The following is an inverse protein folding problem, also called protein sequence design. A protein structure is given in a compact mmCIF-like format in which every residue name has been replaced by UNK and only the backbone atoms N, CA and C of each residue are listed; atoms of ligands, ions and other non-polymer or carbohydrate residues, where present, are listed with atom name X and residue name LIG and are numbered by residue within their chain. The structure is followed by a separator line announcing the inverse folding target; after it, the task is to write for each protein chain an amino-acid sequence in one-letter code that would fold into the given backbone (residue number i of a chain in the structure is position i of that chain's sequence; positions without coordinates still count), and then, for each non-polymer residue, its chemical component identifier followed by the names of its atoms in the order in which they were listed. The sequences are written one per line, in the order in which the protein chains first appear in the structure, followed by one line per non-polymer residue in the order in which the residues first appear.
data_IF_860967328284
#
_entry.id   IF_860967328284
#
_cell.length_a   1.000
_cell.length_b   1.000
_cell.length_c   1.000
_cell.angle_alpha   90.00
_cell.angle_beta   90.00
_cell.angle_gamma   90.00
#
_symmetry.space_group_name_H-M   'P 1'
#
loop_
_entity.id
_entity.type
_entity.pdbx_description
1 polymer ?
#
# COMPACT_ATOMS: atom_id res chain seq x y z
N UNK A 1 22.30 8.20 -10.51
CA UNK A 1 22.49 8.63 -12.05
C UNK A 1 21.22 9.53 -12.14
N UNK A 2 21.13 11.19 -12.71
CA UNK A 2 20.33 11.51 -13.40
C UNK A 2 19.27 10.90 -14.00
N UNK A 3 17.90 10.48 -14.19
CA UNK A 3 17.54 10.22 -15.63
C UNK A 3 17.00 10.82 -16.88
N UNK A 4 17.45 10.33 -17.50
CA UNK A 4 17.56 11.20 -19.15
C UNK A 4 16.48 12.23 -19.32
N UNK A 5 16.71 13.38 -19.05
CA UNK A 5 15.75 14.24 -19.75
C UNK A 5 14.62 13.95 -20.72
N UNK A 6 13.38 13.79 -19.94
CA UNK A 6 12.30 13.47 -20.83
C UNK A 6 11.70 12.38 -20.49
N UNK A 7 11.99 11.56 -19.53
CA UNK A 7 11.41 10.27 -18.74
C UNK A 7 11.21 10.60 -17.77
N UNK A 8 9.29 10.30 -18.07
CA UNK A 8 8.33 10.77 -16.38
C UNK A 8 9.07 9.72 -15.64
N UNK A 9 9.27 10.02 -14.03
CA UNK A 9 9.19 8.88 -12.97
C UNK A 9 8.38 7.66 -12.88
N UNK A 10 9.01 6.90 -12.67
CA UNK A 10 8.20 5.77 -11.89
C UNK A 10 7.52 5.43 -10.61
N UNK A 11 6.62 4.88 -11.01
CA UNK A 11 5.35 4.79 -9.55
C UNK A 11 6.79 4.56 -8.05
N UNK A 12 7.10 3.84 -8.25
CA UNK A 12 8.34 3.43 -7.33
C UNK A 12 9.33 4.82 -6.79
N UNK A 13 9.67 5.26 -7.93
CA UNK A 13 10.45 6.38 -7.73
C UNK A 13 9.32 7.55 -6.80
N UNK A 14 8.45 7.80 -7.21
CA UNK A 14 7.50 8.55 -6.34
C UNK A 14 6.95 8.40 -5.59
N UNK A 15 6.75 7.25 -5.06
CA UNK A 15 6.04 6.74 -3.88
C UNK A 15 7.41 6.73 -2.86
N UNK A 16 8.67 6.22 -3.13
CA UNK A 16 9.62 6.03 -2.19
C UNK A 16 10.36 7.74 -1.96
N UNK A 17 10.07 8.25 -2.98
CA UNK A 17 10.48 9.83 -2.50
C UNK A 17 9.23 10.77 -1.39
N UNK A 18 8.47 10.57 -1.83
CA UNK A 18 7.58 10.86 -1.05
C UNK A 18 7.51 10.11 0.55
N UNK A 19 7.93 8.87 0.52
CA UNK A 19 8.02 8.86 1.93
C UNK A 19 9.45 9.29 2.29
N UNK A 20 10.34 9.40 1.90
CA UNK A 20 11.52 9.93 2.19
C UNK A 20 11.71 11.08 2.51
N UNK A 21 11.02 11.78 1.95
CA UNK A 21 10.25 13.26 2.77
C UNK A 21 10.14 13.34 4.35
N UNK A 22 9.30 12.28 4.04
CA UNK A 22 8.08 11.73 5.80
C UNK A 22 8.83 11.73 6.48
N UNK A 23 10.20 10.69 6.31
CA UNK A 23 11.18 9.89 7.03
C UNK A 23 11.86 11.26 7.35
N UNK A 24 12.22 11.79 6.97
CA UNK A 24 13.29 12.93 6.64
C UNK A 24 12.51 13.81 8.08
N UNK A 25 10.71 14.52 8.03
CA UNK A 25 10.68 15.33 8.90
C UNK A 25 10.25 14.92 9.98
N UNK A 26 10.80 15.57 11.24
CA UNK A 26 10.66 14.70 12.85
C UNK A 26 9.09 15.09 13.64
N UNK A 27 8.05 15.53 12.38
CA UNK A 27 7.15 15.63 12.87
C UNK A 27 6.28 14.29 12.31
N UNK A 28 6.88 13.43 11.75
CA UNK A 28 6.12 12.23 11.57
C UNK A 28 6.49 11.15 12.17
N UNK A 29 5.95 9.76 12.50
CA UNK A 29 6.67 8.90 13.19
C UNK A 29 7.42 7.70 12.43
N UNK A 30 8.41 8.37 11.66
CA UNK A 30 9.11 7.34 10.32
C UNK A 30 10.46 7.96 10.65
N UNK A 31 11.32 7.32 10.40
CA UNK A 31 12.71 7.65 10.24
C UNK A 31 13.11 8.51 11.37
N UNK A 32 13.91 9.82 11.52
CA UNK A 32 13.73 10.64 12.16
C UNK A 32 13.11 11.34 13.47
N UNK A 33 11.57 11.11 12.96
CA UNK A 33 10.71 11.54 13.92
C UNK A 33 10.40 10.09 14.58
N UNK A 34 10.63 9.11 14.66
CA UNK A 34 10.29 7.80 15.53
C UNK A 34 10.38 7.61 16.59
N UNK A 35 9.33 7.35 17.07
CA UNK A 35 8.80 6.86 18.52
C UNK A 35 9.88 5.37 19.21
N UNK A 36 10.11 5.77 20.67
CA UNK A 36 10.38 4.86 21.63
C UNK A 36 9.89 3.51 21.82
N UNK A 37 10.84 2.88 21.69
CA UNK A 37 10.25 1.06 22.03
C UNK A 37 10.16 1.06 24.21
N UNK A 38 9.68 0.08 24.43
CA UNK A 38 9.95 0.49 26.34
C UNK A 38 11.53 0.43 26.70
N UNK A 39 12.49 0.27 26.03
CA UNK A 39 13.87 0.29 26.23
C UNK A 39 14.94 1.38 25.66
N UNK A 40 14.20 2.76 25.22
CA UNK A 40 14.00 3.66 24.99
C UNK A 40 15.11 3.71 23.74
N UNK A 41 14.48 2.80 23.13
CA UNK A 41 15.69 2.55 21.62
C UNK A 41 13.96 2.41 20.99
N UNK A 42 14.70 3.07 19.29
CA UNK A 42 14.32 2.93 17.84
C UNK A 42 14.09 2.11 17.30
N UNK A 43 13.14 1.17 16.89
CA UNK A 43 13.01 -0.10 15.73
C UNK A 43 12.21 0.46 15.11
N UNK A 44 13.02 0.67 13.41
CA UNK A 44 11.67 1.35 12.14
C UNK A 44 11.90 0.18 11.24
N UNK A 45 10.84 0.18 10.62
CA UNK A 45 9.94 -0.66 9.90
C UNK A 45 9.59 0.26 8.33
N UNK A 46 9.58 -0.41 6.96
CA UNK A 46 9.54 0.13 6.24
C UNK A 46 8.96 -0.90 4.98
N UNK A 47 8.31 -0.69 3.96
CA UNK A 47 7.83 -1.57 2.74
C UNK A 47 7.53 -0.92 1.77
N UNK A 48 7.60 -1.49 0.38
CA UNK A 48 7.13 -1.11 -0.99
C UNK A 48 6.78 -2.38 -1.50
N UNK A 49 5.51 -2.36 -2.08
CA UNK A 49 5.02 -3.22 -3.39
C UNK A 49 4.87 -2.34 -4.60
N UNK A 50 5.77 -3.01 -5.82
CA UNK A 50 5.06 -2.21 -7.32
C UNK A 50 4.49 -3.45 -7.82
N UNK A 51 3.62 -3.05 -8.39
CA UNK A 51 2.67 -4.02 -9.64
C UNK A 51 2.56 -3.87 -10.89
N UNK A 52 3.44 -4.85 -11.77
CA UNK A 52 2.72 -4.70 -13.50
C UNK A 52 2.41 -5.59 -13.88
N UNK A 53 1.17 -5.70 -14.16
CA UNK A 53 -0.06 -6.98 -14.52
C UNK A 53 0.11 -7.74 -13.37
N UNK A 54 0.59 -9.24 -14.01
CA UNK A 54 0.29 -10.41 -12.75
C UNK A 54 1.69 -10.57 -11.46
N UNK A 55 2.49 -9.47 -12.12
CA UNK A 55 3.98 -10.00 -11.85
C UNK A 55 3.92 -8.63 -10.60
N UNK A 56 4.10 -9.25 -9.21
CA UNK A 56 3.98 -8.44 -8.02
C UNK A 56 5.22 -8.59 -7.19
N UNK A 57 5.77 -7.30 -6.64
CA UNK A 57 6.82 -7.04 -6.03
C UNK A 57 6.75 -6.38 -4.81
N UNK A 58 7.38 -7.28 -3.93
CA UNK A 58 7.29 -6.57 -2.61
C UNK A 58 8.32 -6.55 -1.97
N UNK A 59 9.03 -5.40 -1.20
CA UNK A 59 10.25 -6.03 -0.01
C UNK A 59 9.91 -5.22 1.48
N UNK A 60 10.10 -5.77 2.03
CA UNK A 60 9.79 -5.16 3.50
C UNK A 60 11.32 -5.22 4.64
N UNK A 61 11.53 -4.11 5.27
CA UNK A 61 12.49 -3.90 6.05
C UNK A 61 12.34 -3.96 7.80
N UNK A 62 12.47 -4.20 8.58
CA UNK A 62 11.88 -4.61 10.22
C UNK A 62 13.10 -4.55 10.98
N UNK A 63 12.76 -3.85 11.94
CA UNK A 63 13.74 -3.79 13.62
C UNK A 63 15.53 -3.34 13.28
N UNK A 64 15.30 -2.00 12.64
CA UNK A 64 16.41 -1.44 11.81
C UNK A 64 15.97 -0.16 12.98
N UNK A 65 17.95 -0.35 13.39
CA UNK A 65 18.24 1.06 14.38
C UNK A 65 19.14 1.79 13.83
N UNK A 66 19.77 1.52 12.52
CA UNK A 66 21.01 2.54 11.82
C UNK A 66 20.22 3.01 10.80
N UNK A 67 19.39 2.31 10.08
CA UNK A 67 19.48 3.21 8.50
C UNK A 67 18.69 4.29 8.67
N UNK A 68 19.16 5.19 7.73
CA UNK A 68 18.42 6.90 7.75
C UNK A 68 17.17 6.53 7.07
N UNK A 69 17.04 6.34 6.31
CA UNK A 69 15.61 5.96 5.26
C UNK A 69 15.29 4.49 5.23
N UNK A 70 14.34 4.01 6.20
CA UNK A 70 14.61 2.71 5.71
C UNK A 70 13.75 2.16 4.60
N UNK A 71 12.79 3.32 4.12
CA UNK A 71 12.21 3.11 2.68
C UNK A 71 12.74 2.79 1.32
N UNK A 72 14.26 3.74 1.65
CA UNK A 72 15.10 3.83 0.48
C UNK A 72 15.96 2.29 0.79
N UNK A 73 16.15 1.76 1.56
CA UNK A 73 16.56 0.31 1.82
C UNK A 73 15.41 -1.03 1.20
N UNK A 74 14.23 -0.63 1.77
CA UNK A 74 13.09 -2.08 0.84
C UNK A 74 13.06 -1.43 -0.21
N UNK A 75 13.31 0.11 -1.08
CA UNK A 75 13.21 -0.28 -3.01
C UNK A 75 15.00 -1.08 -2.81
N UNK A 76 16.19 -0.54 -2.15
CA UNK A 76 17.13 -0.93 -2.99
C UNK A 76 16.84 -2.60 -2.95
N UNK A 77 16.22 -3.34 -1.88
CA UNK A 77 16.22 -4.50 -1.80
C UNK A 77 15.13 -5.13 -2.50
N UNK A 78 14.37 -4.41 -3.52
CA UNK A 78 13.44 -5.08 -4.18
C UNK A 78 14.00 -4.74 -5.95
N UNK A 79 14.99 -3.67 -6.09
CA UNK A 79 15.28 -2.94 -7.47
C UNK A 79 16.50 -4.90 -7.32
N UNK A 80 17.43 -4.23 -6.20
CA UNK A 80 18.74 -5.56 -6.01
C UNK A 80 18.27 -7.29 -6.85
N UNK A 81 16.95 -7.03 -6.18
CA UNK A 81 16.08 -8.17 -6.23
C UNK A 81 15.48 -8.68 -7.54
N UNK A 82 15.26 -7.92 -7.96
CA UNK A 82 15.18 -7.91 -9.98
C UNK A 82 16.22 -8.09 -10.88
N UNK A 83 17.39 -7.61 -10.20
CA UNK A 83 18.46 -7.95 -10.72
C UNK A 83 19.18 -9.23 -10.84
N UNK A 84 19.10 -10.05 -9.87
CA UNK A 84 19.03 -11.04 -9.12
C UNK A 84 18.47 -12.41 -10.05
N UNK A 85 16.79 -12.00 -10.09
CA UNK A 85 15.89 -12.97 -10.66
C UNK A 85 16.18 -12.92 -11.92
N UNK A 86 16.39 -12.00 -12.91
CA UNK A 86 16.36 -11.81 -14.12
C UNK A 86 17.84 -11.65 -14.83
N UNK A 87 18.63 -11.74 -14.09
CA UNK A 87 20.15 -12.10 -14.22
C UNK A 87 20.12 -10.12 -15.02
N UNK A 88 21.58 -9.90 -15.11
CA UNK A 88 22.24 -8.86 -15.96
C UNK A 88 21.81 -10.04 -17.43
N UNK A 89 21.02 -9.84 -18.47
CA UNK A 89 21.04 -10.57 -19.68
C UNK A 89 22.48 -11.15 -20.32
N UNK A 90 22.33 -12.32 -19.83
CA UNK A 90 23.55 -13.02 -20.57
C UNK A 90 24.36 -13.38 -19.14
N UNK A 91 23.84 -13.77 -17.57
CA UNK A 91 24.00 -14.94 -16.82
C UNK A 91 23.13 -15.66 -16.29
N UNK A 92 22.86 -16.46 -16.57
CA UNK A 92 21.87 -17.20 -16.23
C UNK A 92 22.37 -17.94 -15.37
N UNK A 93 21.82 -18.06 -13.69
CA UNK A 93 22.13 -18.57 -12.40
C UNK A 93 22.73 -20.32 -13.29
N UNK A 94 24.44 -19.91 -12.94
CA UNK A 94 25.23 -21.59 -12.91
C UNK A 94 25.26 -21.56 -11.60
N UNK A 95 24.17 -22.24 -10.85
CA UNK A 95 25.11 -23.19 -9.82
C UNK A 95 26.17 -24.03 -10.39
N UNK A 96 27.28 -23.09 -9.80
CA UNK A 96 28.23 -23.92 -10.12
C UNK A 96 28.97 -24.48 -8.35
N UNK A 97 28.25 -25.36 -7.97
CA UNK A 97 29.13 -26.85 -6.98
C UNK A 97 29.91 -27.43 -7.96
N UNK A 98 30.85 -26.46 -7.74
CA UNK A 98 31.75 -27.16 -8.00
C UNK A 98 32.93 -27.42 -6.60
N UNK A 99 32.69 -28.48 -6.33
CA UNK A 99 34.08 -29.01 -5.31
C UNK A 99 35.44 -28.16 -5.63
N UNK A 100 35.80 -27.56 -4.33
CA UNK A 100 37.43 -28.08 -3.89
C UNK A 100 37.34 -28.36 -2.37
N UNK A 101 37.21 -29.32 -1.61
CA UNK A 101 37.58 -30.05 -0.49
C UNK A 101 39.20 -30.07 -0.71
N UNK A 102 39.97 -28.77 -0.69
CA UNK A 102 41.41 -29.09 -0.11
C UNK A 102 42.10 -28.57 0.91
N UNK A 103 41.75 -29.27 2.03
CA UNK A 103 41.95 -28.83 3.36
C UNK A 103 43.23 -27.91 3.80
N UNK A 104 43.14 -27.25 4.85
CA UNK A 104 44.50 -26.75 5.36
C UNK A 104 43.44 -26.74 6.60
N UNK A 105 43.54 -27.24 7.45
CA UNK A 105 43.27 -27.04 9.12
C UNK A 105 44.10 -26.45 9.66
N UNK A 106 43.41 -25.06 9.96
CA UNK A 106 44.36 -24.27 11.14
C UNK A 106 43.65 -24.57 12.56
N UNK A 107 44.06 -25.28 13.24
CA UNK A 107 43.72 -25.09 14.59
C UNK A 107 44.19 -23.67 15.23
N UNK A 108 43.10 -23.00 15.78
CA UNK A 108 43.56 -22.29 16.65
C UNK A 108 41.82 -21.94 17.95
N UNK A 109 41.99 -23.07 19.17
CA UNK A 109 41.77 -22.23 19.82
C UNK A 109 40.20 -21.62 20.50
N UNK A 110 39.72 -22.38 21.48
CA UNK A 110 38.54 -21.54 21.75
C UNK A 110 38.59 -20.31 23.03
N UNK A 111 37.55 -19.56 22.61
CA UNK A 111 37.74 -18.43 23.44
C UNK A 111 36.84 -17.18 22.84
N UNK A 112 35.44 -17.07 23.50
CA UNK A 112 34.99 -15.65 22.83
C UNK A 112 33.86 -15.71 21.53
N UNK A 113 32.81 -16.77 22.02
CA UNK A 113 31.33 -15.87 21.86
C UNK A 113 31.03 -14.58 21.49
N UNK A 114 31.71 -13.91 20.03
CA UNK A 114 31.21 -12.36 20.35
C UNK A 114 30.08 -12.64 19.71
N UNK A 115 28.79 -11.94 20.30
CA UNK A 115 27.74 -11.52 19.78
C UNK A 115 27.56 -10.17 18.53
N UNK A 116 27.91 -10.63 17.76
CA UNK A 116 28.10 -9.81 16.12
C UNK A 116 27.68 -10.83 15.30
N UNK A 117 26.54 -10.00 14.57
CA UNK A 117 26.03 -10.52 13.47
C UNK A 117 27.01 -11.54 12.01
N UNK A 118 27.00 -12.43 12.03
CA UNK A 118 28.14 -12.89 10.93
C UNK A 118 28.04 -12.01 9.79
N UNK A 119 29.14 -11.33 8.93
CA UNK A 119 28.43 -10.82 7.57
C UNK A 119 27.40 -11.75 6.85
N UNK A 120 26.98 -10.67 6.01
CA UNK A 120 25.68 -11.98 5.33
C UNK A 120 26.52 -12.04 4.25
N UNK A 121 26.98 -13.34 3.73
CA UNK A 121 27.66 -14.11 2.86
C UNK A 121 26.79 -14.42 1.82
N UNK A 122 25.90 -13.11 1.03
CA UNK A 122 25.56 -13.18 -0.28
C UNK A 122 25.77 -11.82 -0.64
N UNK A 123 25.70 -11.78 -2.21
CA UNK A 123 25.84 -10.67 -3.28
C UNK A 123 24.94 -9.53 -3.26
N UNK A 124 23.73 -10.29 -2.32
CA UNK A 124 22.20 -9.41 -2.70
C UNK A 124 21.33 -9.89 -1.53
N UNK A 125 19.88 -9.37 -1.81
CA UNK A 125 18.74 -10.06 -1.07
C UNK A 125 18.33 -11.03 -2.03
N UNK A 126 18.46 -11.52 -2.88
CA UNK A 126 18.23 -13.02 -3.59
C UNK A 126 16.77 -12.65 -3.93
N UNK A 127 16.26 -11.64 -4.04
CA UNK A 127 14.38 -11.73 -4.53
C UNK A 127 14.31 -11.91 -2.55
N UNK A 128 14.58 -11.98 -1.92
CA UNK A 128 13.36 -12.11 -0.48
C UNK A 128 12.39 -10.94 0.13
N UNK A 129 11.53 -10.91 0.65
CA UNK A 129 10.78 -10.32 0.63
C UNK A 129 10.48 -9.36 2.17
N UNK A 130 11.26 -10.14 3.32
CA UNK A 130 11.14 -9.48 4.06
C UNK A 130 12.46 -9.74 5.04
N UNK A 131 13.72 -8.77 5.40
CA UNK A 131 14.29 -8.64 6.27
C UNK A 131 14.83 -8.06 7.49
N UNK A 132 15.24 -8.75 8.43
CA UNK A 132 15.23 -8.07 9.78
C UNK A 132 16.44 -7.72 10.14
N UNK A 133 16.39 -7.12 10.97
CA UNK A 133 17.72 -6.28 12.05
C UNK A 133 18.84 -6.03 11.22
N UNK A 134 20.03 -6.76 12.15
CA UNK A 134 21.32 -6.25 11.73
C UNK A 134 21.81 -7.34 9.71
N UNK A 135 21.35 -8.30 9.95
CA UNK A 135 21.17 -8.93 8.07
C UNK A 135 20.60 -7.68 6.95
N UNK A 136 19.77 -6.89 7.56
CA UNK A 136 18.78 -5.60 6.25
C UNK A 136 20.01 -4.39 6.40
N UNK A 137 20.35 -4.23 7.49
CA UNK A 137 21.46 -3.05 8.24
C UNK A 137 22.87 -3.43 7.04
N UNK A 138 23.08 -4.68 7.46
CA UNK A 138 24.47 -4.92 6.74
C UNK A 138 24.30 -5.05 5.49
N UNK A 139 23.34 -5.33 4.42
CA UNK A 139 22.96 -4.85 2.99
C UNK A 139 22.68 -3.49 2.87
N UNK A 140 22.17 -2.88 3.90
CA UNK A 140 22.07 -1.30 3.82
C UNK A 140 23.45 -0.79 3.28
N UNK A 141 24.35 -0.89 4.25
CA UNK A 141 25.80 -0.62 4.04
C UNK A 141 26.31 -1.19 2.52
N UNK A 142 26.13 -2.39 2.54
CA UNK A 142 26.49 -2.56 0.95
C UNK A 142 25.77 -2.14 -0.21
N UNK A 143 25.05 -1.25 -0.14
CA UNK A 143 24.19 -0.97 -1.00
C UNK A 143 24.77 0.57 -1.26
N UNK A 144 25.20 0.63 -0.04
CA UNK A 144 26.13 2.26 0.31
C UNK A 144 24.95 3.56 0.66
N UNK A 145 23.98 2.69 1.31
CA UNK A 145 23.06 3.40 1.61
C UNK A 145 23.46 3.89 3.19
N UNK A 146 22.80 5.71 3.88
CA UNK A 146 23.45 6.08 4.56
C UNK A 146 23.04 6.17 5.81
N UNK A 147 23.93 4.98 6.84
CA UNK A 147 23.61 4.59 7.93
C UNK A 147 23.78 6.17 9.00
N UNK A 148 23.34 5.55 10.36
CA UNK A 148 23.22 6.99 11.04
C UNK A 148 22.86 6.16 12.81
N UNK A 149 24.05 7.19 13.69
CA UNK A 149 23.61 6.87 15.11
C UNK A 149 22.55 7.39 15.68
N UNK A 150 22.45 6.55 16.29
CA UNK A 150 20.74 6.74 16.73
C UNK A 150 19.78 8.07 17.57
N UNK A 151 21.15 8.94 17.80
CA UNK A 151 21.35 9.78 18.07
C UNK A 151 20.19 11.11 17.18
N UNK A 152 20.61 10.43 15.55
CA UNK A 152 19.67 11.44 14.48
C UNK A 152 18.54 11.08 14.71
N UNK A 153 17.74 9.49 14.81
CA UNK A 153 16.39 9.70 15.07
C UNK A 153 15.98 10.03 16.82
N UNK A 154 16.62 10.33 17.22
CA UNK A 154 15.88 11.21 18.19
C UNK A 154 14.95 12.60 18.33
N UNK A 155 14.37 12.93 19.23
CA UNK A 155 13.65 14.00 18.87
C UNK A 155 13.10 13.87 20.71
N UNK A 156 13.35 15.35 21.11
CA UNK A 156 12.95 15.58 22.55
C UNK A 156 11.81 15.54 22.98
N UNK A 157 11.10 15.83 21.87
CA UNK A 157 9.28 15.93 21.88
C UNK A 157 8.89 14.27 22.04
N UNK A 158 9.29 13.35 21.30
CA UNK A 158 9.04 12.00 21.23
C UNK A 158 9.61 10.95 22.61
N UNK A 159 10.79 11.81 22.83
CA UNK A 159 11.74 11.37 24.19
C UNK A 159 10.19 11.99 25.21
N UNK A 160 10.09 12.91 25.45
CA UNK A 160 9.59 13.37 26.19
C UNK A 160 7.60 12.85 26.85
N UNK A 161 6.91 12.28 25.30
CA UNK A 161 5.72 11.67 25.08
C UNK A 161 6.12 10.13 25.73
N UNK A 162 7.29 9.37 25.22
CA UNK A 162 7.84 8.45 25.96
C UNK A 162 8.02 7.90 27.01
N UNK A 163 8.65 8.92 27.98
CA UNK A 163 8.34 9.35 29.56
C UNK A 163 7.42 9.59 29.74
N UNK A 164 6.47 10.32 29.68
CA UNK A 164 5.31 10.68 30.06
C UNK A 164 4.22 9.69 30.25
N UNK A 165 4.43 8.96 29.54
CA UNK A 165 3.56 7.34 28.95
C UNK A 165 3.76 6.69 29.78
N UNK A 166 5.49 6.40 30.00
CA UNK A 166 5.81 5.23 31.32
C UNK A 166 5.57 5.74 32.45
N UNK A 167 5.44 6.98 33.16
CA UNK A 167 4.88 6.91 34.17
C UNK A 167 3.50 6.92 34.06
N UNK A 168 2.73 7.28 33.36
CA UNK A 168 1.49 7.22 33.83
C UNK A 168 1.06 5.62 33.69
N UNK A 169 1.73 4.50 32.98
CA UNK A 169 1.52 3.08 33.04
C UNK A 169 1.96 2.76 35.11
N UNK A 170 3.12 3.13 34.93
CA UNK A 170 3.57 3.05 36.92
C UNK A 170 2.54 3.10 37.92
N UNK A 171 1.78 4.71 37.37
CA UNK A 171 0.59 5.29 38.15
C UNK A 171 -0.38 3.98 37.80
N UNK A 172 -0.70 3.38 37.00
CA UNK A 172 -1.63 1.98 37.42
C UNK A 172 -2.87 2.86 36.14
N UNK A 173 -2.62 3.88 35.37
CA UNK A 173 -3.61 4.79 34.47
C UNK A 173 -3.64 3.49 33.34
N UNK A 174 -3.99 2.48 33.43
CA UNK A 174 -3.88 1.50 32.16
C UNK A 174 -4.99 1.23 30.80
N UNK A 175 -5.73 2.63 31.26
CA UNK A 175 -6.90 2.70 30.23
C UNK A 175 -7.30 3.30 28.99
N UNK A 176 -5.65 3.92 28.92
CA UNK A 176 -5.46 4.78 27.95
C UNK A 176 -4.49 4.64 26.53
N UNK A 177 -3.60 3.33 26.82
CA UNK A 177 -2.47 3.00 26.48
C UNK A 177 -1.80 2.29 24.74
N UNK A 178 -3.33 2.41 24.34
CA UNK A 178 -3.05 1.50 22.91
C UNK A 178 -3.06 2.53 21.87
N UNK A 179 -2.15 2.99 20.58
CA UNK A 179 -2.52 3.62 20.04
C UNK A 179 -3.77 4.40 19.76
N UNK A 180 -4.78 4.90 20.16
CA UNK A 180 -5.62 5.81 20.59
C UNK A 180 -5.61 7.31 20.36
N UNK A 181 -5.54 8.00 19.62
CA UNK A 181 -5.54 9.72 19.45
C UNK A 181 -5.86 9.87 20.47
N UNK A 182 -5.13 11.21 21.01
CA UNK A 182 -5.07 11.76 22.02
C UNK A 182 -5.57 13.41 21.55
N UNK A 183 -6.46 14.15 21.88
CA UNK A 183 -6.70 15.56 21.80
C UNK A 183 -5.73 16.31 22.59
N UNK A 184 -5.06 16.44 23.36
CA UNK A 184 -3.46 16.60 24.24
C UNK A 184 -2.37 16.34 23.16
N UNK A 185 -2.18 15.76 22.49
CA UNK A 185 -1.31 15.06 21.52
C UNK A 185 -1.55 15.62 20.18
N UNK A 186 -1.03 16.52 19.84
CA UNK A 186 -1.72 17.08 17.96
C UNK A 186 -0.65 16.23 16.93
N UNK A 187 0.61 15.79 17.30
CA UNK A 187 0.95 15.76 16.73
C UNK A 187 1.32 13.97 15.66
N UNK A 188 1.17 13.46 14.38
CA UNK A 188 0.90 12.12 13.66
C UNK A 188 1.51 11.42 14.98
N UNK A 189 1.31 10.16 15.64
CA UNK A 189 1.47 9.28 16.20
C UNK A 189 1.30 7.76 15.35
N UNK A 190 1.14 7.83 13.96
CA UNK A 190 0.88 7.15 12.89
C UNK A 190 1.81 6.93 12.19
N UNK A 191 1.89 6.03 11.24
CA UNK A 191 2.64 5.05 10.29
C UNK A 191 2.23 6.58 9.12
N UNK A 192 3.41 6.70 7.81
CA UNK A 192 3.55 7.32 6.51
C UNK A 192 3.24 6.50 5.76
N UNK A 193 3.11 6.94 4.74
CA UNK A 193 3.08 6.41 3.28
C UNK A 193 2.61 6.65 2.42
N UNK A 194 2.48 6.32 1.12
CA UNK A 194 2.72 6.87 -0.33
C UNK A 194 1.92 6.09 -0.85
N UNK A 195 0.72 6.19 -1.84
CA UNK A 195 0.57 5.63 -2.96
C UNK A 195 0.47 6.06 -4.52
N UNK A 196 1.59 5.71 -5.34
CA UNK A 196 1.71 6.20 -7.26
C UNK A 196 0.64 5.47 -8.14
N UNK A 197 0.40 6.31 -8.70
CA UNK A 197 0.16 5.65 -10.07
C UNK A 197 0.79 6.58 -11.37
N UNK A 198 2.04 6.14 -12.27
CA UNK A 198 2.73 6.33 -12.78
C UNK A 198 2.21 6.29 -14.67
N UNK A 199 2.79 6.51 -15.40
CA UNK A 199 2.38 7.15 -17.23
C UNK A 199 2.22 5.64 -18.02
N UNK A 200 2.95 4.64 -17.14
CA UNK A 200 2.66 3.13 -17.76
C UNK A 200 1.52 2.31 -17.45
N UNK A 201 0.98 3.37 -15.97
CA UNK A 201 -0.11 2.51 -15.81
C UNK A 201 0.05 1.04 -14.06
N UNK A 202 1.43 1.57 -13.92
CA UNK A 202 2.36 0.60 -12.62
C UNK A 202 1.45 1.61 -11.43
N UNK A 203 1.27 0.85 -10.36
CA UNK A 203 0.94 1.69 -9.01
C UNK A 203 1.78 0.76 -8.31
N UNK A 204 1.85 1.68 -7.40
CA UNK A 204 3.18 1.63 -6.26
C UNK A 204 2.76 1.84 -4.90
N UNK A 205 3.23 1.14 -3.95
CA UNK A 205 2.80 1.61 -2.34
C UNK A 205 3.93 1.66 -1.76
N UNK A 206 4.50 2.56 -0.68
CA UNK A 206 5.19 3.05 -0.02
C UNK A 206 4.78 2.70 1.51
N UNK A 207 5.54 2.35 2.58
CA UNK A 207 4.99 2.55 4.32
C UNK A 207 6.34 2.91 4.62
N UNK A 208 6.30 3.78 5.83
CA UNK A 208 7.16 3.54 6.83
C UNK A 208 7.04 4.18 8.35
N UNK A 209 7.54 3.43 9.13
CA UNK A 209 7.31 3.95 10.68
C UNK A 209 8.32 3.31 11.64
N UNK A 210 8.25 4.20 12.80
CA UNK A 210 8.26 3.79 14.12
C UNK A 210 8.15 2.54 15.20
N UNK A 211 6.86 2.62 14.53
CA UNK A 211 6.16 1.61 15.57
C UNK A 211 5.00 2.30 16.49
N UNK A 212 4.85 1.61 17.56
CA UNK A 212 4.05 2.17 18.69
C UNK A 212 5.29 2.54 19.99
N UNK A 213 4.72 3.81 20.46
CA UNK A 213 5.16 4.14 21.36
C UNK A 213 5.25 3.42 22.34
N UNK A 214 6.42 2.96 23.61
CA UNK A 214 6.41 1.82 24.48
C UNK A 214 6.40 0.69 23.59
N UNK A 215 6.61 0.73 22.49
CA UNK A 215 6.18 -0.97 22.25
C UNK A 215 7.01 -1.64 22.66
N UNK A 216 6.63 -3.14 22.73
CA UNK A 216 8.17 -4.01 23.20
C UNK A 216 8.92 -4.16 21.96
N UNK A 217 10.43 -4.19 22.77
CA UNK A 217 11.61 -4.02 21.68
C UNK A 217 11.26 -5.97 20.99
N UNK A 218 11.31 -5.69 19.85
CA UNK A 218 11.27 -6.70 18.96
C UNK A 218 9.64 -6.99 18.09
N UNK A 219 8.53 -6.12 18.92
CA UNK A 219 6.99 -5.99 18.07
C UNK A 219 7.69 -5.30 16.85
N UNK A 220 6.79 -6.39 15.66
CA UNK A 220 6.40 -5.93 14.82
C UNK A 220 5.02 -5.21 13.89
N UNK A 221 4.72 -4.58 13.16
CA UNK A 221 3.72 -3.93 13.13
C UNK A 221 3.11 -4.51 11.30
N UNK A 222 2.31 -3.65 11.18
CA UNK A 222 1.65 -3.85 9.56
C UNK A 222 1.96 -3.27 9.03
N UNK A 223 3.09 -2.30 9.24
CA UNK A 223 3.71 -1.70 8.00
C UNK A 223 4.25 -2.37 7.03
N UNK A 224 5.71 -3.06 7.67
CA UNK A 224 6.20 -4.41 6.77
C UNK A 224 5.50 -5.47 6.24
N UNK A 225 4.54 -5.66 6.70
CA UNK A 225 3.51 -6.61 6.64
C UNK A 225 2.55 -6.51 5.12
N UNK A 226 3.10 -7.49 3.95
CA UNK A 226 2.24 -7.51 2.89
C UNK A 226 1.47 -8.01 2.93
N UNK A 227 -0.01 -7.43 2.83
CA UNK A 227 -1.18 -7.25 2.85
C UNK A 227 -2.13 -6.82 3.66
N UNK A 228 -1.11 -6.36 4.99
CA UNK A 228 -1.93 -5.84 6.05
C UNK A 228 -1.55 -4.51 6.12
N UNK A 229 -0.50 -3.78 6.36
CA UNK A 229 -0.20 -2.28 5.95
C UNK A 229 -0.01 -1.79 4.76
N UNK A 230 0.00 -2.84 3.55
CA UNK A 230 0.60 -2.26 2.24
C UNK A 230 -0.49 -3.47 1.57
N UNK A 231 -0.34 -2.98 0.27
CA UNK A 231 -0.72 -3.69 -0.94
C UNK A 231 -0.78 -3.29 -2.41
N UNK A 232 -0.15 -3.96 -3.14
CA UNK A 232 -0.95 -3.56 -4.39
C UNK A 232 -0.72 -4.69 -5.47
N UNK A 233 -1.98 -4.39 -6.50
CA UNK A 233 -2.26 -5.30 -7.40
C UNK A 233 -2.75 -5.32 -8.71
N UNK A 234 -3.44 -6.09 -9.56
CA UNK A 234 -3.92 -5.82 -10.73
C UNK A 234 -4.57 -7.14 -10.96
N UNK A 235 -5.32 -6.94 -11.62
CA UNK A 235 -6.31 -7.78 -12.38
C UNK A 235 -7.12 -7.67 -13.58
N UNK A 236 -7.49 -8.66 -14.21
CA UNK A 236 -8.15 -8.76 -15.39
C UNK A 236 -9.78 -8.46 -14.96
N UNK A 237 -10.59 -7.28 -15.38
CA UNK A 237 -11.70 -6.59 -14.83
C UNK A 237 -12.87 -7.87 -16.00
N UNK A 238 -14.34 -7.49 -15.76
CA UNK A 238 -15.02 -8.26 -16.80
C UNK A 238 -15.03 -7.69 -18.01
N UNK A 239 -14.67 -8.88 -18.86
CA UNK A 239 -14.56 -8.80 -20.52
C UNK A 239 -16.26 -8.20 -21.28
N UNK A 240 -16.20 -7.09 -21.60
CA UNK A 240 -17.75 -6.19 -22.28
C UNK A 240 -17.39 -6.27 -23.39
N UNK A 241 -18.23 -6.85 -24.02
CA UNK A 241 -19.23 -7.03 -25.64
C UNK A 241 -20.51 -5.54 -25.88
N UNK A 242 -19.32 -4.88 -26.22
CA UNK A 242 -20.08 -3.51 -27.06
C UNK A 242 -20.44 -3.91 -28.54
N UNK A 243 -21.46 -4.30 -28.74
CA UNK A 243 -22.10 -4.32 -30.02
C UNK A 243 -22.08 -3.22 -30.58
N UNK A 244 -21.21 -2.76 -31.96
CA UNK A 244 -20.91 -1.84 -32.78
C UNK A 244 -22.77 -1.52 -33.11
N UNK A 245 -22.47 -0.30 -33.24
CA UNK A 245 -24.04 0.40 -33.39
C UNK A 245 -24.22 0.73 -34.79
N UNK A 246 -24.94 0.30 -35.80
CA UNK A 246 -24.70 0.03 -37.14
C UNK A 246 -25.09 1.31 -37.70
N UNK A 247 -24.20 1.97 -38.51
CA UNK A 247 -23.66 3.06 -39.29
C UNK A 247 -24.83 3.57 -40.29
N UNK A 248 -25.49 2.74 -40.23
CA UNK A 248 -26.65 2.59 -41.59
C UNK A 248 -27.80 2.51 -41.31
N UNK A 249 -28.89 3.71 -41.83
CA UNK A 249 -29.95 4.14 -41.68
C UNK A 249 -31.08 2.52 -41.68
N UNK A 250 -30.52 1.62 -42.57
CA UNK A 250 -31.44 0.73 -42.78
C UNK A 250 -31.28 -0.86 -41.69
N UNK A 251 -29.84 -0.73 -40.86
CA UNK A 251 -29.70 -2.18 -39.89
C UNK A 251 -30.21 -1.38 -38.72
N UNK A 252 -30.52 -0.11 -38.63
CA UNK A 252 -31.10 0.55 -37.25
C UNK A 252 -32.73 0.24 -37.15
N UNK A 253 -33.45 -0.01 -38.58
CA UNK A 253 -34.22 0.13 -39.07
C UNK A 253 -34.77 -1.83 -38.56
N UNK A 254 -34.10 -2.68 -39.32
CA UNK A 254 -33.99 -3.85 -39.13
C UNK A 254 -34.14 -4.49 -37.65
N UNK A 255 -33.05 -3.73 -36.56
CA UNK A 255 -33.00 -3.75 -35.31
C UNK A 255 -33.95 -3.74 -34.52
N UNK A 256 -34.82 -2.36 -34.74
CA UNK A 256 -36.34 -1.67 -34.42
C UNK A 256 -37.55 -2.81 -34.34
N UNK A 257 -37.16 -3.98 -35.18
CA UNK A 257 -38.10 -4.53 -35.54
C UNK A 257 -37.91 -5.77 -35.20
N UNK A 258 -36.77 -6.37 -34.26
CA UNK A 258 -36.05 -7.38 -34.40
C UNK A 258 -36.59 -7.59 -32.41
N UNK A 259 -36.22 -6.59 -31.85
CA UNK A 259 -36.23 -6.79 -30.21
C UNK A 259 -37.24 -6.55 -29.31
N UNK A 260 -38.00 -7.33 -29.44
CA UNK A 260 -39.21 -7.08 -28.58
C UNK A 260 -38.91 -8.48 -27.16
N UNK A 261 -37.91 -8.51 -27.12
CA UNK A 261 -37.48 -10.06 -26.37
C UNK A 261 -36.56 -9.53 -25.30
N UNK A 262 -36.22 -9.91 -24.21
CA UNK A 262 -35.02 -10.44 -23.24
C UNK A 262 -34.38 -11.44 -23.97
N UNK A 263 -33.27 -11.32 -24.28
CA UNK A 263 -32.27 -12.65 -24.85
C UNK A 263 -31.62 -12.61 -23.22
N UNK A 264 -31.87 -14.28 -23.87
CA UNK A 264 -31.35 -15.39 -22.51
C UNK A 264 -30.09 -15.90 -22.96
N UNK A 265 -28.73 -15.77 -22.59
CA UNK A 265 -27.56 -16.51 -22.93
C UNK A 265 -27.50 -17.51 -22.36
N UNK A 266 -27.20 -18.37 -22.27
CA UNK A 266 -27.31 -19.78 -21.75
C UNK A 266 -25.84 -20.46 -21.81
N UNK A 267 -24.68 -20.34 -21.06
CA UNK A 267 -23.33 -21.00 -20.91
C UNK A 267 -23.10 -22.21 -20.27
N UNK A 268 -22.09 -22.96 -20.78
CA UNK A 268 -21.91 -24.15 -20.50
C UNK A 268 -22.82 -25.60 -20.45
N UNK A 269 -22.72 -26.52 -19.36
CA UNK A 269 -23.31 -27.31 -19.67
C UNK A 269 -25.34 -26.65 -19.65
N UNK A 270 -25.80 -25.82 -19.12
CA UNK A 270 -27.03 -25.35 -19.46
C UNK A 270 -27.31 -24.88 -20.82
N UNK A 271 -26.28 -24.91 -21.87
CA UNK A 271 -26.59 -24.98 -23.39
C UNK A 271 -27.20 -25.91 -23.74
N UNK A 272 -26.13 -26.95 -23.60
CA UNK A 272 -26.25 -28.53 -23.91
C UNK A 272 -27.78 -28.93 -23.28
N UNK A 273 -28.15 -29.05 -22.28
CA UNK A 273 -28.75 -29.27 -21.50
C UNK A 273 -30.31 -28.99 -21.92
N UNK A 274 -30.24 -28.03 -22.93
CA UNK A 274 -31.25 -27.04 -23.10
C UNK A 274 -32.07 -27.61 -24.56
N UNK A 275 -30.37 -27.06 -25.64
CA UNK A 275 -30.33 -28.40 -27.29
C UNK A 275 -31.22 -29.50 -26.78
N UNK A 276 -30.39 -30.56 -26.22
CA UNK A 276 -31.37 -31.76 -25.72
C UNK A 276 -32.76 -32.13 -24.87
N UNK A 277 -33.06 -30.77 -24.67
CA UNK A 277 -34.61 -31.15 -24.33
C UNK A 277 -35.66 -30.10 -25.26
N UNK A 278 -35.27 -29.73 -25.82
CA UNK A 278 -36.37 -28.56 -26.40
C UNK A 278 -36.26 -28.43 -28.28
N UNK A 279 -35.52 -29.18 -28.68
CA UNK A 279 -35.41 -29.38 -30.30
C UNK A 279 -36.68 -30.32 -30.91
N UNK A 280 -37.75 -29.68 -31.78
CA UNK A 280 -38.09 -30.80 -32.58
C UNK A 280 -38.38 -28.81 -33.71
N UNK A 281 -38.27 -27.59 -33.58
CA UNK A 281 -38.99 -27.27 -34.09
C UNK A 281 -37.81 -26.16 -35.02
N UNK A 282 -37.16 -25.90 -35.88
CA UNK A 282 -35.66 -25.41 -36.31
C UNK A 282 -36.22 -24.03 -36.78
N UNK A 283 -37.19 -23.35 -36.81
CA UNK A 283 -37.93 -21.61 -36.98
C UNK A 283 -38.22 -21.08 -35.59
N UNK A 284 -38.01 -21.46 -34.28
CA UNK A 284 -38.77 -20.61 -33.45
C UNK A 284 -37.26 -20.09 -32.99
N UNK A 285 -35.79 -21.00 -33.77
CA UNK A 285 -34.29 -19.97 -32.85
C UNK A 285 -33.52 -19.99 -34.36
N UNK A 286 -33.73 -18.97 -34.69
CA UNK A 286 -32.33 -18.91 -35.38
C UNK A 286 -31.23 -18.10 -34.73
N UNK A 287 -29.85 -18.80 -35.32
CA UNK A 287 -28.48 -18.05 -35.06
C UNK A 287 -28.55 -16.73 -35.02
N UNK A 288 -28.28 -16.24 -33.71
CA UNK A 288 -28.15 -14.31 -33.61
C UNK A 288 -26.98 -14.44 -34.39
N UNK A 289 -26.96 -13.35 -35.65
CA UNK A 289 -25.81 -13.17 -36.30
C UNK A 289 -24.64 -12.32 -35.23
N UNK A 290 -23.66 -13.30 -35.50
CA UNK A 290 -22.28 -12.64 -34.71
C UNK A 290 -22.02 -11.14 -34.85
N UNK A 291 -22.71 -10.13 -33.73
CA UNK A 291 -22.43 -8.65 -33.99
C UNK A 291 -20.94 -8.81 -33.42
N UNK A 292 -20.55 -7.85 -34.85
CA UNK A 292 -18.81 -7.35 -34.77
C UNK A 292 -18.84 -6.79 -33.00
N UNK A 293 -18.24 -7.91 -32.49
CA UNK A 293 -18.21 -7.54 -31.06
C UNK A 293 -16.21 -7.10 -30.85
N UNK A 294 -16.44 -5.54 -30.93
CA UNK A 294 -15.10 -5.25 -30.44
C UNK A 294 -14.40 -5.93 -28.76
N UNK A 295 -13.61 -6.77 -28.68
CA UNK A 295 -13.72 -7.74 -27.28
C UNK A 295 -12.71 -6.35 -26.50
N UNK A 296 -13.81 -5.88 -25.54
CA UNK A 296 -13.02 -4.98 -24.86
C UNK A 296 -12.56 -5.57 -23.39
N UNK A 297 -11.02 -5.90 -23.60
CA UNK A 297 -10.16 -6.06 -22.11
C UNK A 297 -10.06 -5.18 -21.09
N UNK A 298 -10.45 -5.42 -19.86
CA UNK A 298 -10.74 -4.42 -18.95
C UNK A 298 -9.74 -4.62 -17.79
N UNK A 299 -8.93 -4.03 -17.98
CA UNK A 299 -7.45 -4.06 -16.22
C UNK A 299 -7.70 -3.17 -15.16
N UNK A 300 -7.88 -3.96 -13.92
CA UNK A 300 -7.90 -2.70 -12.57
C UNK A 300 -6.79 -3.10 -12.11
N UNK A 301 -5.75 -2.19 -11.65
CA UNK A 301 -5.19 -1.69 -10.47
C UNK A 301 -5.72 -1.06 -9.52
N UNK A 302 -4.80 -1.75 -8.45
CA UNK A 302 -5.47 -0.93 -6.99
C UNK A 302 -4.29 -1.26 -6.29
N UNK A 303 -3.74 0.00 -5.65
CA UNK A 303 -2.57 0.13 -4.58
C UNK A 303 -3.04 0.80 -2.96
N UNK A 304 -2.37 0.81 -1.72
CA UNK A 304 -3.08 0.89 -0.42
C UNK A 304 -1.69 1.01 0.38
N UNK A 305 -1.77 2.09 0.95
CA UNK A 305 -0.73 2.01 2.13
C UNK A 305 -1.64 2.58 3.72
N UNK A 306 -1.64 1.89 4.75
CA UNK A 306 -2.65 1.79 6.12
C UNK A 306 -1.42 2.47 7.08
N UNK A 307 -2.55 3.05 7.69
CA UNK A 307 -2.12 3.73 9.17
C UNK A 307 -2.93 2.74 10.20
N UNK A 308 -2.76 3.19 11.66
CA UNK A 308 -3.42 2.91 12.39
C UNK A 308 -3.13 1.80 13.84
N UNK A 309 -3.79 1.20 14.45
CA UNK A 309 -3.66 -0.08 14.99
C UNK A 309 -2.51 -1.40 14.54
N UNK A 310 -1.54 -1.59 14.37
CA UNK A 310 -0.99 -2.35 13.37
C UNK A 310 -1.52 -3.45 13.65
N UNK A 311 -1.83 -4.04 15.04
CA UNK A 311 -2.35 -5.38 15.48
C UNK A 311 -3.60 -5.46 14.90
N UNK A 312 -4.55 -4.71 14.80
CA UNK A 312 -5.97 -5.08 13.92
C UNK A 312 -5.91 -4.79 12.69
N UNK A 313 -4.78 -4.41 11.78
CA UNK A 313 -4.05 -4.38 10.42
C UNK A 313 -4.16 -6.02 10.13
N UNK A 314 -3.40 -6.36 10.74
CA UNK A 314 -2.47 -7.43 10.48
C UNK A 314 -3.75 -9.05 11.24
N UNK A 315 -4.48 -8.73 11.88
CA UNK A 315 -5.58 -10.05 12.54
C UNK A 315 -6.51 -9.82 11.04
N UNK A 316 -6.71 -8.72 10.25
CA UNK A 316 -8.40 -8.68 9.57
C UNK A 316 -7.30 -8.52 7.71
N UNK A 317 -5.91 -8.31 7.70
CA UNK A 317 -5.09 -8.00 6.22
C UNK A 317 -5.87 -7.49 6.03
N UNK A 318 -5.91 -5.98 6.33
CA UNK A 318 -6.90 -5.25 6.14
C UNK A 318 -6.26 -4.61 4.69
N UNK A 319 -4.97 -4.31 4.03
CA UNK A 319 -4.68 -3.88 2.88
C UNK A 319 -5.47 -4.80 1.41
N UNK A 320 -4.95 -5.78 1.89
CA UNK A 320 -5.37 -7.44 0.82
C UNK A 320 -6.86 -7.49 1.05
N UNK A 321 -7.16 -7.72 2.13
CA UNK A 321 -9.14 -7.86 1.93
C UNK A 321 -9.70 -6.22 1.63
N UNK A 322 -9.44 -4.89 1.41
CA UNK A 322 -10.11 -4.31 0.63
C UNK A 322 -9.70 -4.35 -0.75
N UNK A 323 -8.36 -4.78 -1.39
CA UNK A 323 -8.63 -5.12 -2.82
C UNK A 323 -9.16 -6.35 -2.77
N UNK A 324 -8.93 -7.11 -2.55
CA UNK A 324 -9.96 -8.90 -2.15
C UNK A 324 -11.93 -8.45 -2.81
N UNK A 325 -12.15 -7.40 -1.70
CA UNK A 325 -13.13 -7.17 -2.13
C UNK A 325 -13.62 -5.93 -3.16
N UNK A 326 -12.97 -5.70 -3.75
CA UNK A 326 -13.05 -4.82 -4.98
C UNK A 326 -12.72 -5.45 -6.27
N UNK A 327 -11.92 -6.76 -6.32
CA UNK A 327 -11.50 -7.39 -6.62
C UNK A 327 -13.04 -8.73 -6.98
N UNK A 328 -13.45 -9.12 -5.58
CA UNK A 328 -14.69 -10.10 -6.36
C UNK A 328 -15.94 -9.70 -6.25
N UNK A 329 -16.25 -8.58 -5.33
CA UNK A 329 -17.57 -8.19 -4.51
C UNK A 329 -18.44 -7.78 -5.94
N UNK A 330 -17.11 -7.08 -7.19
CA UNK A 330 -18.29 -5.95 -7.76
C UNK A 330 -18.33 -4.60 -7.40
N UNK A 331 -17.80 -4.50 -5.99
CA UNK A 331 -18.23 -2.97 -6.05
C UNK A 331 -16.92 -1.93 -6.63
N UNK A 332 -17.01 -0.86 -6.24
CA UNK A 332 -16.04 0.35 -6.33
C UNK A 332 -14.21 0.18 -5.33
N UNK A 333 -13.82 0.28 -5.78
CA UNK A 333 -12.45 0.43 -4.60
C UNK A 333 -12.75 1.18 -3.50
N UNK A 334 -12.93 2.59 -3.88
CA UNK A 334 -13.58 3.21 -2.68
C UNK A 334 -14.48 2.53 -1.66
N UNK A 335 -15.38 1.62 -2.13
CA UNK A 335 -16.42 1.31 -1.17
C UNK A 335 -16.16 0.19 -0.50
N UNK A 336 -14.99 -0.77 -1.26
CA UNK A 336 -14.63 -2.13 -0.40
C UNK A 336 -13.24 -1.26 0.61
N UNK A 337 -12.66 -0.40 0.25
CA UNK A 337 -11.60 0.17 1.23
C UNK A 337 -12.64 1.12 2.14
N UNK A 338 -13.93 2.00 2.25
CA UNK A 338 -14.76 1.66 3.63
C UNK A 338 -15.34 0.95 4.01
N UNK A 339 -15.60 -0.08 3.61
CA UNK A 339 -15.97 -1.57 4.30
C UNK A 339 -14.67 -2.39 5.01
N UNK A 340 -13.62 -1.89 4.78
CA UNK A 340 -12.60 -2.32 5.50
C UNK A 340 -12.20 -1.06 6.60
N UNK A 341 -11.66 0.04 6.64
CA UNK A 341 -11.46 1.05 7.26
C UNK A 341 -12.43 2.11 7.90
N UNK A 342 -13.21 1.95 6.70
CA UNK A 342 -14.43 3.20 7.10
C UNK A 342 -15.15 3.23 8.64
N UNK A 343 -16.19 3.67 8.61
CA UNK A 343 -16.82 3.73 9.78
C UNK A 343 -17.92 2.76 9.66
N UNK A 344 -17.97 1.41 10.97
CA UNK A 344 -18.24 0.29 11.07
C UNK A 344 -17.96 -0.70 9.93
N UNK A 345 -16.74 -0.57 9.71
CA UNK A 345 -15.97 -1.35 8.73
C UNK A 345 -14.97 -2.92 9.34
N UNK A 346 -14.65 -3.94 8.67
CA UNK A 346 -13.48 -4.77 9.00
C UNK A 346 -12.56 -4.46 10.56
N UNK A 347 -12.00 -3.35 10.73
CA UNK A 347 -11.18 -2.83 11.30
C UNK A 347 -11.96 -2.47 12.50
N UNK A 348 -13.11 -1.92 12.69
CA UNK A 348 -13.53 -1.83 13.82
C UNK A 348 -14.26 -2.64 14.56
N UNK A 349 -15.27 -3.61 13.44
CA UNK A 349 -15.79 -4.99 13.90
C UNK A 349 -14.83 -5.52 14.26
N UNK A 350 -13.54 -5.93 14.13
CA UNK A 350 -12.55 -6.88 14.74
C UNK A 350 -12.21 -6.94 16.15
N UNK A 351 -12.72 -5.41 16.50
CA UNK A 351 -11.90 -4.65 17.86
C UNK A 351 -13.03 -5.40 18.49
N UNK A 352 -14.16 -5.61 18.07
CA UNK A 352 -15.77 -5.91 18.99
C UNK A 352 -15.47 -4.95 20.61
N UNK A 353 -16.07 -5.21 21.97
CA UNK A 353 -16.56 -4.27 22.74
C UNK A 353 -14.67 -3.76 22.88
N UNK A 354 -14.03 -3.94 22.58
CA UNK A 354 -12.73 -2.96 22.68
C UNK A 354 -12.79 -1.72 22.41
N UNK A 355 -13.38 -1.75 21.06
CA UNK A 355 -13.55 -0.48 19.83
C UNK A 355 -13.72 0.67 21.09
N UNK A 356 -13.06 1.87 20.94
CA UNK A 356 -13.13 3.03 21.53
C UNK A 356 -12.47 2.89 22.79
N UNK A 357 -12.08 1.73 22.95
CA UNK A 357 -11.71 1.36 24.80
C UNK A 357 -10.28 1.13 24.52
N UNK A 358 -9.69 0.26 23.64
CA UNK A 358 -8.42 -0.04 23.71
C UNK A 358 -7.32 0.83 22.20
N UNK A 359 -8.12 1.41 22.31
CA UNK A 359 -7.53 1.77 20.51
C UNK A 359 -7.65 0.91 19.31
N UNK A 360 -7.91 -0.14 19.50
CA UNK A 360 -7.95 -1.51 18.97
C UNK A 360 -8.85 -0.97 17.76
N UNK A 361 -8.91 -1.73 16.10
CA UNK A 361 -9.85 -1.16 15.17
C UNK A 361 -9.52 0.19 14.32
N UNK A 362 -8.74 1.17 15.23
CA UNK A 362 -8.70 2.37 14.72
C UNK A 362 -7.39 2.39 13.78
N UNK A 363 -7.72 3.53 12.69
CA UNK A 363 -7.16 3.71 11.48
C UNK A 363 -7.94 3.76 10.07
N UNK A 364 -6.56 4.07 9.09
CA UNK A 364 -7.27 4.32 7.66
C UNK A 364 -6.26 4.16 6.46
N UNK A 365 -6.47 3.93 5.14
CA UNK A 365 -5.56 3.38 4.45
C UNK A 365 -6.13 4.51 3.20
N UNK A 366 -5.11 4.96 2.59
CA UNK A 366 -4.52 5.82 1.15
C UNK A 366 -4.47 5.11 0.04
N UNK A 367 -5.07 4.66 -1.24
CA UNK A 367 -4.90 4.47 -2.60
C UNK A 367 -5.28 5.17 -3.45
N UNK A 368 -5.41 4.74 -4.74
CA UNK A 368 -5.42 4.61 -5.90
C UNK A 368 -5.62 3.69 -6.35
N UNK A 369 -6.84 3.69 -7.46
CA UNK A 369 -7.66 2.66 -8.43
C UNK A 369 -7.41 2.94 -9.84
N UNK A 370 -6.98 2.47 -10.35
CA UNK A 370 -6.81 2.93 -12.01
C UNK A 370 -7.64 1.76 -12.45
N UNK A 371 -7.91 2.21 -13.60
CA UNK A 371 -8.91 1.12 -14.98
C UNK A 371 -8.88 1.64 -15.52
N UNK A 372 -8.21 0.58 -16.93
CA UNK A 372 -7.77 0.82 -18.14
C UNK A 372 -8.34 -0.64 -19.15
N UNK A 373 -9.22 -0.02 -20.03
CA UNK A 373 -9.91 -0.59 -21.15
C UNK A 373 -9.27 -0.54 -22.46
N UNK A 374 -8.87 -1.79 -23.34
CA UNK A 374 -8.17 -1.88 -23.93
C UNK A 374 -9.10 -3.03 -25.00
N UNK A 375 -9.09 -2.21 -26.47
CA UNK A 375 -9.90 -3.09 -27.35
C UNK A 375 -9.22 -4.42 -28.37
N UNK A 376 -9.81 -5.14 -29.03
CA UNK A 376 -9.00 -6.12 -29.45
C UNK A 376 -7.43 -6.24 -29.96
N UNK A 377 -7.15 -5.02 -30.44
CA UNK A 377 -5.94 -4.96 -31.16
C UNK A 377 -5.15 -4.14 -29.91
N UNK A 378 -5.44 -4.09 -28.72
CA UNK A 378 -4.97 -3.93 -27.61
C UNK A 378 -4.57 -1.75 -27.27
N UNK A 379 -5.05 -1.43 -28.14
CA UNK A 379 -5.47 0.34 -28.15
C UNK A 379 -6.36 0.67 -26.73
N UNK A 380 -5.53 1.74 -25.67
CA UNK A 380 -6.26 2.34 -24.86
C UNK A 380 -7.89 2.99 -25.37
N UNK A 381 -8.91 2.34 -25.24
CA UNK A 381 -10.11 3.41 -25.52
C UNK A 381 -10.82 3.81 -24.66
N UNK A 382 -10.37 3.31 -23.10
CA UNK A 382 -10.68 4.28 -21.94
C UNK A 382 -9.85 4.18 -20.81
N UNK A 383 -9.67 5.07 -20.36
CA UNK A 383 -8.94 4.99 -18.72
C UNK A 383 -9.16 5.95 -17.35
N UNK A 384 -9.33 5.30 -16.66
CA UNK A 384 -10.08 6.28 -15.85
C UNK A 384 -9.19 6.13 -14.28
N UNK A 385 -8.95 6.92 -13.59
CA UNK A 385 -8.42 6.53 -12.28
C UNK A 385 -8.76 7.67 -11.01
N UNK A 386 -8.94 6.53 -9.91
CA UNK A 386 -9.80 7.71 -8.46
C UNK A 386 -8.57 7.04 -7.66
N UNK A 387 -8.64 8.75 -6.62
CA UNK A 387 -7.78 8.53 -5.08
C UNK A 387 -9.02 7.67 -4.19
N UNK A 388 -8.43 7.02 -3.82
CA UNK A 388 -9.63 6.31 -2.85
C UNK A 388 -8.57 6.28 -1.38
N UNK A 389 -9.40 7.16 -0.50
CA UNK A 389 -9.39 7.40 1.02
C UNK A 389 -10.31 6.81 1.80
N UNK A 390 -10.45 6.22 2.92
CA UNK A 390 -11.47 6.42 4.32
C UNK A 390 -10.37 5.26 5.64
N UNK A 391 -11.12 6.08 6.30
CA UNK A 391 -10.37 6.46 8.15
C UNK A 391 -11.92 6.00 8.82
N UNK A 392 -11.62 5.23 9.84
CA UNK A 392 -13.04 5.22 11.14
C UNK A 392 -12.06 6.43 12.24
N UNK A 393 -10.70 6.92 12.18
CA UNK A 393 -10.71 7.22 13.64
C UNK A 393 -11.01 8.58 13.12
N UNK A 394 -10.72 9.50 14.40
CA UNK A 394 -11.21 11.36 13.77
C UNK A 394 -10.74 11.93 13.09
N UNK A 395 -9.08 11.81 13.20
CA UNK A 395 -8.68 12.66 11.52
C UNK A 395 -7.15 11.94 11.45
N UNK A 396 -7.19 12.09 10.15
CA UNK A 396 -5.98 10.89 9.52
C UNK A 396 -5.36 12.32 8.33
N UNK A 397 -4.43 12.47 8.85
CA UNK A 397 -3.12 13.59 8.05
C UNK A 397 -3.07 13.21 6.64
N UNK A 398 -3.97 13.25 5.40
CA UNK A 398 -3.28 13.24 4.44
C UNK A 398 -3.08 14.46 3.12
N UNK A 399 -2.67 14.05 2.29
CA UNK A 399 -2.37 14.99 0.72
C UNK A 399 -2.69 14.12 -0.69
N UNK A 400 -3.00 14.91 -1.20
CA UNK A 400 -3.05 14.55 -2.80
C UNK A 400 -2.94 15.26 -3.87
N UNK A 401 -3.21 14.89 -5.64
CA UNK A 401 -3.16 15.61 -6.41
C UNK A 401 -4.04 15.39 -6.94
N UNK A 402 -5.02 16.50 -7.11
CA UNK A 402 -6.61 16.20 -7.76
C UNK A 402 -6.45 16.08 -9.35
N UNK A 403 -7.62 15.60 -9.71
CA UNK A 403 -7.90 15.83 -11.53
C UNK A 403 -7.45 17.24 -12.07
N UNK A 404 -7.01 18.35 -11.38
CA UNK A 404 -6.50 19.56 -11.87
C UNK A 404 -5.19 19.95 -11.77
N UNK A 405 -5.07 18.81 -11.20
CA UNK A 405 -3.34 18.89 -11.25
C UNK A 405 -3.01 20.17 -9.56
N UNK A 406 -3.87 20.01 -8.74
CA UNK A 406 -4.05 20.53 -7.83
C UNK A 406 -3.49 20.31 -6.28
N UNK A 407 -2.54 20.26 -5.61
CA UNK A 407 -2.19 19.78 -4.40
C UNK A 407 -3.17 20.00 -3.03
N UNK A 408 -3.99 18.93 -2.40
CA UNK A 408 -5.06 19.26 -1.84
C UNK A 408 -4.46 18.15 -0.28
N UNK A 409 -4.86 19.09 0.70
CA UNK A 409 -4.35 18.21 2.02
C UNK A 409 -6.36 18.36 2.82
N UNK A 410 -5.66 17.53 3.59
CA UNK A 410 -6.93 17.04 4.55
C UNK A 410 -6.79 16.44 5.90
N UNK A 411 -7.42 16.62 7.11
CA UNK A 411 -6.89 16.31 7.91
C UNK A 411 -8.22 15.63 8.83
N UNK A 412 -9.43 16.17 8.50
CA UNK A 412 -10.79 15.78 9.57
C UNK A 412 -11.83 14.74 8.46
N UNK A 413 -12.56 14.39 8.71
CA UNK A 413 -13.55 14.25 8.01
C UNK A 413 -14.78 15.10 7.53
N UNK A 414 -15.11 15.24 6.18
CA UNK A 414 -16.35 16.32 5.82
C UNK A 414 -18.16 15.68 6.61
N UNK A 415 -17.66 14.78 6.99
CA UNK A 415 -19.45 14.26 7.46
C UNK A 415 -19.21 14.70 9.26
N UNK A 416 -20.50 15.48 8.99
CA UNK A 416 -21.23 15.87 10.62
C UNK A 416 -21.87 14.72 11.58
N UNK A 417 -21.53 13.36 11.11
CA UNK A 417 -21.88 12.53 11.81
C UNK A 417 -21.43 12.39 13.00
N UNK A 418 -20.00 12.52 13.21
CA UNK A 418 -19.27 12.36 14.41
C UNK A 418 -19.58 13.42 15.29
N UNK A 419 -21.33 13.41 15.71
CA UNK A 419 -21.86 14.20 17.10
C UNK A 419 -21.46 13.66 18.21
N UNK A 420 -19.95 14.48 18.44
CA UNK A 420 -19.08 14.09 20.07
C UNK A 420 -17.94 14.66 19.50
N UNK A 421 -17.32 16.14 19.67
CA UNK A 421 -16.65 16.70 20.46
C UNK A 421 -15.32 16.75 19.01
N UNK A 422 -14.68 18.16 18.89
CA UNK A 422 -15.00 19.53 19.27
C UNK A 422 -14.59 20.52 17.67
N UNK A 423 -14.97 21.54 17.89
CA UNK A 423 -14.82 22.90 17.05
C UNK A 423 -13.78 22.51 16.75
N UNK A 424 -12.84 21.98 15.78
CA UNK A 424 -11.64 22.21 15.42
C UNK A 424 -11.35 23.26 14.12
N UNK A 425 -10.36 24.09 14.11
CA UNK A 425 -9.91 24.58 13.17
C UNK A 425 -9.86 24.31 11.76
N UNK A 426 -10.35 24.34 10.96
CA UNK A 426 -10.43 23.41 9.56
C UNK A 426 -11.47 22.12 9.31
N UNK A 427 -12.06 21.77 10.34
CA UNK A 427 -12.90 20.69 10.13
C UNK A 427 -13.80 21.11 8.28
N UNK A 428 -13.73 20.08 7.94
CA UNK A 428 -14.36 19.72 6.36
C UNK A 428 -13.96 20.68 5.65
N UNK A 429 -12.53 21.45 5.65
CA UNK A 429 -12.28 22.05 5.03
C UNK A 429 -11.16 21.51 3.86
N UNK A 430 -11.34 21.24 2.27
CA UNK A 430 -10.17 21.29 1.43
C UNK A 430 -9.23 22.65 1.46
N UNK A 431 -7.94 22.61 2.01
CA UNK A 431 -6.97 23.35 1.96
C UNK A 431 -5.74 23.15 0.72
N UNK A 432 -5.92 24.54 0.39
CA UNK A 432 -4.77 24.58 -1.03
C UNK A 432 -3.54 24.78 -0.43
N UNK A 433 -2.28 23.76 -0.56
CA UNK A 433 -0.98 23.44 0.12
C UNK A 433 -0.46 25.40 -0.21
N UNK A 434 -0.42 25.51 -1.21
CA UNK A 434 -0.19 26.64 -1.39
C UNK A 434 -0.55 28.24 -0.81
N UNK A 435 -1.57 28.44 -0.52
CA UNK A 435 -2.51 28.96 0.77
C UNK A 435 -2.41 28.64 2.11
N UNK A 436 -1.70 27.40 2.40
CA UNK A 436 -0.87 27.29 3.88
C UNK A 436 0.27 28.00 4.21
N UNK A 437 1.16 27.51 2.85
CA UNK A 437 2.54 28.26 2.54
C UNK A 437 2.58 29.97 2.62
N UNK A 438 1.65 30.50 2.74
CA UNK A 438 1.47 32.44 2.71
C UNK A 438 0.93 32.53 4.42
N UNK A 439 0.13 31.69 4.85
CA UNK A 439 -0.16 31.54 6.38
C UNK A 439 0.94 31.70 7.13
N UNK A 440 1.67 30.61 6.46
CA UNK A 440 3.38 30.69 7.55
C UNK A 440 4.17 32.01 7.72
N UNK A 441 3.82 32.45 6.39
CA UNK A 441 4.74 33.40 5.96
C UNK A 441 4.60 35.02 6.88
N UNK A 442 3.44 34.68 7.06
CA UNK A 442 2.97 35.82 7.44
C UNK A 442 2.93 35.84 9.14
N UNK A 443 3.11 35.05 9.75
CA UNK A 443 2.85 35.15 11.07
C UNK A 443 4.72 34.80 11.42
N UNK A 444 5.29 34.86 10.94
CA UNK A 444 7.00 35.46 11.36
C UNK A 444 7.05 36.53 11.07
N UNK A 445 6.73 38.03 10.48
CA UNK A 445 6.52 39.20 10.88
C UNK A 445 6.62 39.71 12.21
#
# INVERSE_FOLDING_TARGET
MEAPAGTMPTALEVATYAVTLLEDDPLFNAGKGAVFTRDGIQQLEASVMVTRGYAKRAAGVLGLQHVKNPILLARAILEHGEEDLWGKKGQGHRDDVSNNSTGSEKQTEAGNYCFGPAPVDAPSAQGHTLLFGASAESLAKKYGLELRHRQYFFTKQRWDEHVRSLDQERAGCQAQYLASWSADEYLPQGTTGAVALDSEGVVCCATSTGGLTNKLTGRIGDTPMPGAGYWAEEWDGAVSHKVASPSSFWARAVEAVRHRGSALEFTGALRELVTDCLLPTPFLYGPVPEPCFSQLATTRSFATSGTGNGDSFLRVNAARTAAAIARWKGISSAEALTAVTGPNGELQRSAGDRWMVTGEGEGGMIGIESVVVRDAEGSIVDSRSEIIQDHNCPGMFRAWVDNDGKAVFQVWHDRADMKGHHDFVGEGQREDIHDCEKTFLYNDL
#
